data_IF_014007678481
#
_entry.id   IF_014007678481
#
_cell.length_a   1.000
_cell.length_b   1.000
_cell.length_c   1.000
_cell.angle_alpha   90.00
_cell.angle_beta   90.00
_cell.angle_gamma   90.00
#
_symmetry.space_group_name_H-M   'P 1'
#
loop_
_entity.id
_entity.type
_entity.pdbx_description
1 polymer ?
#
# COMPACT_ATOMS: atom_id res chain seq x y z
N UNK A 1 3.07 20.68 -2.69
CA UNK A 1 2.71 19.68 -1.43
C UNK A 1 1.73 20.17 -0.89
N UNK A 2 1.34 18.76 0.24
CA UNK A 2 -0.17 18.69 1.21
C UNK A 2 0.51 19.68 2.38
N UNK A 3 0.07 20.70 3.00
CA UNK A 3 0.59 21.21 3.63
C UNK A 3 -0.28 21.28 5.22
N UNK A 4 0.50 19.73 5.69
CA UNK A 4 0.14 18.90 6.66
C UNK A 4 1.56 19.09 7.59
N UNK A 5 1.26 19.83 9.19
CA UNK A 5 2.21 19.45 9.86
C UNK A 5 2.83 18.38 10.57
N UNK A 6 4.12 18.32 10.60
CA UNK A 6 5.08 17.42 10.63
C UNK A 6 5.53 17.13 12.43
N UNK A 7 6.24 15.94 13.09
CA UNK A 7 6.53 15.82 13.91
C UNK A 7 8.14 16.40 14.02
N UNK A 8 8.42 17.14 13.12
CA UNK A 8 9.36 18.08 13.18
C UNK A 8 8.70 19.27 14.15
N UNK A 9 7.86 20.01 13.44
CA UNK A 9 7.28 21.09 13.89
C UNK A 9 6.27 20.96 15.52
N UNK A 10 6.72 19.74 16.63
CA UNK A 10 6.02 19.51 17.04
C UNK A 10 7.08 19.50 18.56
N UNK A 11 7.00 20.51 19.47
CA UNK A 11 7.51 20.00 20.76
C UNK A 11 6.99 18.95 21.91
N UNK A 12 7.47 18.09 21.63
CA UNK A 12 6.79 16.81 22.24
C UNK A 12 7.25 16.65 23.55
N UNK A 13 8.23 17.75 24.09
CA UNK A 13 8.68 17.26 25.44
C UNK A 13 7.67 17.46 26.81
N UNK A 14 7.69 16.51 27.15
CA UNK A 14 7.21 16.21 28.95
C UNK A 14 5.45 15.78 28.00
N UNK A 15 5.38 15.95 27.02
CA UNK A 15 3.73 15.78 26.46
C UNK A 15 3.24 14.01 26.08
N UNK A 16 2.15 14.02 26.31
CA UNK A 16 1.56 12.57 26.27
C UNK A 16 1.38 12.28 24.77
N UNK A 17 2.00 11.95 23.68
CA UNK A 17 2.20 11.60 22.11
C UNK A 17 1.40 10.64 22.12
N UNK A 18 0.28 10.42 21.48
CA UNK A 18 -1.24 9.32 20.98
C UNK A 18 -0.56 9.19 19.85
N UNK A 19 0.09 8.47 19.23
CA UNK A 19 0.38 7.50 18.09
C UNK A 19 -0.63 6.49 17.76
N UNK A 20 -1.41 7.35 16.11
CA UNK A 20 -1.84 5.96 15.46
C UNK A 20 -0.79 5.34 14.56
N UNK A 21 -0.37 4.31 14.57
CA UNK A 21 0.56 3.22 13.97
C UNK A 21 -0.03 2.06 13.52
N UNK A 22 0.81 1.24 12.09
CA UNK A 22 0.17 0.35 11.60
C UNK A 22 0.68 -1.20 12.24
N UNK A 23 0.18 -1.56 13.17
CA UNK A 23 1.13 -2.74 13.69
C UNK A 23 0.05 -4.26 12.89
N UNK A 24 -0.80 -3.96 12.42
CA UNK A 24 -1.66 -5.00 11.65
C UNK A 24 -0.69 -6.04 10.76
N UNK A 25 0.04 -6.81 11.88
CA UNK A 25 0.95 -7.37 11.20
C UNK A 25 0.71 -9.15 11.23
N UNK A 26 0.98 -9.95 10.66
CA UNK A 26 0.88 -11.39 10.84
C UNK A 26 1.19 -11.81 12.05
N UNK A 27 0.47 -12.41 12.76
CA UNK A 27 0.94 -13.26 14.04
C UNK A 27 0.87 -14.96 13.41
N UNK A 28 1.71 -15.62 14.13
CA UNK A 28 1.64 -17.09 14.28
C UNK A 28 1.93 -17.50 15.38
N UNK A 29 1.32 -18.06 16.25
CA UNK A 29 1.55 -18.93 17.24
C UNK A 29 1.92 -17.91 18.65
N UNK A 30 1.57 -16.91 18.64
CA UNK A 30 1.61 -16.04 19.14
C UNK A 30 2.87 -15.01 19.08
N UNK A 31 3.55 -14.87 17.81
CA UNK A 31 4.33 -14.45 17.20
C UNK A 31 4.83 -13.60 16.33
N UNK A 32 5.17 -12.64 15.98
CA UNK A 32 4.97 -11.82 14.89
C UNK A 32 6.23 -12.22 13.93
N UNK A 33 4.92 -12.74 12.81
CA UNK A 33 6.50 -13.65 11.32
C UNK A 33 6.51 -12.41 10.30
N UNK A 34 6.34 -11.26 10.61
CA UNK A 34 6.75 -10.12 9.64
C UNK A 34 6.69 -9.00 10.73
N UNK A 35 8.05 -8.19 10.58
CA UNK A 35 8.10 -6.78 11.33
C UNK A 35 7.96 -5.38 10.57
N UNK A 36 8.21 -5.97 9.14
CA UNK A 36 7.98 -4.58 8.21
C UNK A 36 7.19 -3.27 8.59
N UNK A 37 6.13 -3.77 9.09
CA UNK A 37 5.26 -2.56 9.37
C UNK A 37 5.51 -2.08 10.89
N UNK A 38 6.19 -2.62 12.05
CA UNK A 38 6.83 -1.81 13.12
C UNK A 38 8.05 -1.75 12.83
N UNK A 39 8.80 -1.81 12.39
CA UNK A 39 9.99 -1.29 11.45
C UNK A 39 9.63 0.02 11.35
N UNK A 40 9.13 0.34 10.36
CA UNK A 40 8.54 1.90 9.29
C UNK A 40 7.93 2.76 10.48
N UNK A 41 7.36 2.30 11.63
CA UNK A 41 7.21 3.11 12.50
C UNK A 41 8.17 3.53 13.22
N UNK A 42 9.43 2.71 13.47
CA UNK A 42 10.25 2.96 14.83
C UNK A 42 10.76 4.18 14.82
N UNK A 43 11.31 5.44 13.27
CA UNK A 43 11.50 6.33 13.19
C UNK A 43 11.10 7.51 13.98
N UNK A 44 9.51 7.34 13.74
CA UNK A 44 8.82 8.30 13.93
C UNK A 44 8.47 8.08 15.83
N UNK A 45 8.51 7.19 16.08
CA UNK A 45 8.63 6.40 17.60
C UNK A 45 9.87 6.50 18.46
N UNK A 46 10.67 6.87 18.22
CA UNK A 46 12.46 7.08 18.35
C UNK A 46 12.97 8.14 18.46
N UNK A 47 11.84 9.28 17.14
CA UNK A 47 12.29 10.60 17.38
C UNK A 47 11.29 11.92 18.28
N UNK A 48 10.44 11.00 18.91
CA UNK A 48 9.35 11.43 19.60
C UNK A 48 9.38 10.95 21.45
N UNK A 49 10.80 9.54 21.55
CA UNK A 49 11.28 9.42 23.16
C UNK A 49 12.40 10.16 22.65
N UNK A 50 13.16 10.08 22.17
CA UNK A 50 14.28 11.27 22.10
C UNK A 50 14.00 12.50 22.23
N UNK A 51 12.60 13.34 22.05
CA UNK A 51 11.95 14.30 23.08
C UNK A 51 11.45 14.64 23.94
N UNK A 52 11.59 13.41 24.57
CA UNK A 52 11.14 13.12 26.02
C UNK A 52 9.74 13.18 26.08
N UNK A 53 9.07 12.88 24.75
CA UNK A 53 7.37 12.07 25.01
C UNK A 53 7.44 10.76 25.65
N UNK A 54 6.09 10.95 26.26
CA UNK A 54 5.47 9.53 26.52
C UNK A 54 5.03 9.40 25.68
N UNK A 55 5.23 7.97 24.99
CA UNK A 55 4.68 7.57 23.85
C UNK A 55 3.12 6.42 24.06
N UNK A 56 2.26 7.11 23.13
CA UNK A 56 0.98 6.24 23.70
C UNK A 56 0.86 5.28 22.19
N UNK A 57 0.90 4.62 21.87
CA UNK A 57 0.72 3.87 20.73
C UNK A 57 -0.69 2.99 21.08
N UNK A 58 -1.74 3.43 19.06
CA UNK A 58 -2.75 2.37 19.18
C UNK A 58 -2.72 2.02 17.94
N UNK A 59 -3.08 0.83 17.75
CA UNK A 59 -3.01 0.09 16.51
C UNK A 59 -4.57 -0.58 16.20
N UNK A 60 -4.82 -1.05 14.93
CA UNK A 60 -5.64 -2.50 15.04
C UNK A 60 -4.79 -3.58 14.26
N UNK A 61 -5.61 -5.00 14.96
CA UNK A 61 -4.72 -5.95 14.06
C UNK A 61 -5.69 -6.62 13.56
N UNK A 62 -6.03 -7.39 12.69
CA UNK A 62 -6.75 -7.88 11.58
C UNK A 62 -8.04 -7.66 11.88
N UNK A 63 -9.60 -8.71 12.10
CA UNK A 63 -10.65 -7.90 12.04
C UNK A 63 -11.57 -8.99 13.18
N UNK A 64 -11.15 -8.35 13.69
CA UNK A 64 -12.06 -8.80 15.19
C UNK A 64 -14.05 -8.63 15.20
N UNK A 65 -14.56 -9.35 15.64
CA UNK A 65 -16.12 -8.60 15.79
C UNK A 65 -16.57 -7.28 15.86
N UNK A 66 -15.70 -7.08 16.43
CA UNK A 66 -16.02 -5.51 18.08
C UNK A 66 -17.04 -5.62 18.97
N UNK A 67 -17.07 -6.72 19.57
CA UNK A 67 -17.98 -6.51 20.65
C UNK A 67 -17.33 -7.01 22.07
N UNK A 68 -15.77 -6.76 21.95
CA UNK A 68 -14.73 -6.83 22.95
C UNK A 68 -13.48 -7.96 22.82
N UNK A 69 -12.84 -8.03 23.64
CA UNK A 69 -11.14 -9.15 23.94
C UNK A 69 -11.68 -10.09 22.76
N UNK A 70 -10.99 -10.52 21.52
CA UNK A 70 -10.73 -11.79 20.65
C UNK A 70 -9.11 -11.85 21.00
N UNK A 71 -9.05 -13.42 21.78
CA UNK A 71 -7.14 -13.50 22.22
C UNK A 71 -6.32 -13.63 20.73
N UNK A 72 -6.88 -14.07 19.26
CA UNK A 72 -6.51 -13.56 18.24
C UNK A 72 -6.37 -12.73 17.23
N UNK A 73 -6.57 -11.57 18.22
CA UNK A 73 -6.21 -10.01 17.84
C UNK A 73 -5.37 -9.38 18.53
N UNK A 74 -5.18 -9.98 19.50
CA UNK A 74 -4.55 -8.74 20.93
C UNK A 74 -3.34 -8.32 20.32
N UNK A 75 -2.59 -7.33 20.22
CA UNK A 75 -1.75 -6.49 20.33
C UNK A 75 -0.52 -7.06 20.74
N UNK A 76 -0.70 -7.34 22.00
CA UNK A 76 0.12 -8.19 23.11
C UNK A 76 2.14 -8.96 22.50
N UNK A 77 1.68 -9.31 21.03
CA UNK A 77 3.34 -9.86 20.19
C UNK A 77 3.52 -8.71 19.52
N UNK A 78 2.74 -7.89 18.81
CA UNK A 78 3.17 -6.78 18.67
C UNK A 78 4.18 -5.54 19.48
N UNK A 79 3.60 -5.47 20.51
CA UNK A 79 4.14 -5.08 21.51
C UNK A 79 5.27 -5.40 21.89
N UNK A 80 5.17 -6.25 22.13
CA UNK A 80 6.78 -7.60 22.99
C UNK A 80 7.70 -7.38 21.47
N UNK A 81 7.61 -7.92 20.38
CA UNK A 81 7.89 -7.21 18.96
C UNK A 81 9.10 -5.90 18.48
N UNK A 82 7.64 -4.79 19.50
CA UNK A 82 8.97 -3.37 19.61
C UNK A 82 9.40 -3.11 20.37
N UNK A 83 9.18 -3.81 21.47
CA UNK A 83 10.34 -3.57 22.97
C UNK A 83 11.62 -4.51 22.60
N UNK A 84 11.46 -5.59 21.57
CA UNK A 84 12.76 -6.01 21.44
C UNK A 84 13.58 -5.41 20.17
N UNK A 85 12.83 -4.61 18.76
CA UNK A 85 13.43 -3.77 18.32
C UNK A 85 14.09 -2.57 18.55
N UNK A 86 12.93 -1.90 20.48
CA UNK A 86 14.12 -0.63 20.70
C UNK A 86 14.90 -0.97 21.49
N UNK A 87 14.88 -2.81 22.31
CA UNK A 87 16.08 -3.22 23.19
C UNK A 87 16.15 -2.25 24.64
N UNK A 88 14.12 -1.96 24.80
CA UNK A 88 13.73 -1.59 25.97
C UNK A 88 12.46 -2.04 26.24
N UNK A 89 11.98 -1.89 27.83
CA UNK A 89 10.14 -2.30 27.85
C UNK A 89 9.61 -1.06 27.31
N UNK A 90 8.24 -1.74 26.75
CA UNK A 90 7.37 -1.33 25.69
C UNK A 90 6.08 -1.56 27.27
N UNK A 91 5.72 -0.88 27.77
CA UNK A 91 4.05 -1.36 28.40
C UNK A 91 2.93 -1.59 27.77
N UNK A 92 1.91 -2.30 28.10
CA UNK A 92 1.26 -2.63 27.14
C UNK A 92 0.10 -2.67 27.98
N UNK A 93 -0.89 -2.38 27.62
CA UNK A 93 -2.78 -2.29 28.49
C UNK A 93 -3.44 -3.29 27.75
N UNK A 94 -4.62 -3.52 28.82
CA UNK A 94 -5.26 -5.34 28.80
C UNK A 94 -6.77 -4.21 28.30
N UNK A 95 -6.68 -3.02 27.96
CA UNK A 95 -8.04 -2.30 27.50
C UNK A 95 -7.45 -1.16 26.38
N UNK A 96 -8.15 -0.95 25.65
CA UNK A 96 -7.98 0.46 24.73
C UNK A 96 -8.19 1.51 24.95
N UNK A 97 -9.09 1.79 25.72
CA UNK A 97 -9.60 2.69 26.54
C UNK A 97 -9.97 3.08 27.92
N UNK A 98 -10.21 1.93 28.47
CA UNK A 98 -10.75 1.74 29.39
C UNK A 98 -9.67 2.51 31.03
N UNK A 99 -10.40 1.80 31.95
CA UNK A 99 -9.01 2.05 33.02
C UNK A 99 -7.76 1.57 32.91
N UNK A 100 -7.05 0.82 32.79
CA UNK A 100 -5.77 0.41 32.58
C UNK A 100 -5.50 0.93 31.50
N UNK A 101 -5.97 1.36 30.69
CA UNK A 101 -4.88 2.22 29.54
C UNK A 101 -4.71 3.75 29.88
N UNK A 102 -5.93 4.02 30.62
CA UNK A 102 -5.67 5.39 31.38
C UNK A 102 -4.57 5.54 32.60
N UNK A 103 -4.91 4.23 33.38
CA UNK A 103 -3.76 4.64 34.59
C UNK A 103 -2.31 4.62 33.88
N UNK A 104 -1.66 3.52 33.23
CA UNK A 104 -0.49 3.06 32.30
C UNK A 104 -0.44 4.66 31.95
N UNK A 105 -1.26 5.22 30.91
CA UNK A 105 -1.23 6.43 29.85
C UNK A 105 -1.13 7.69 30.89
N UNK A 106 -1.43 7.36 32.46
CA UNK A 106 -0.97 8.54 33.12
C UNK A 106 0.41 8.49 34.41
N UNK A 107 0.73 7.48 34.02
CA UNK A 107 1.98 7.01 34.78
C UNK A 107 3.23 6.71 34.06
N UNK A 108 3.43 6.85 32.88
CA UNK A 108 3.92 7.12 31.84
C UNK A 108 5.16 8.33 32.59
N UNK A 109 6.59 8.02 32.39
CA UNK A 109 7.50 9.02 32.25
C UNK A 109 8.26 9.57 31.05
N UNK A 110 8.71 10.50 31.04
CA UNK A 110 9.52 10.94 29.62
C UNK A 110 10.59 9.45 28.84
N UNK A 111 9.64 9.40 27.41
CA UNK A 111 10.27 8.68 27.22
C UNK A 111 9.88 7.19 27.40
N UNK A 112 9.14 7.11 28.33
CA UNK A 112 8.44 5.90 27.96
C UNK A 112 7.07 5.71 27.08
N UNK A 113 7.18 3.91 26.49
CA UNK A 113 6.34 3.88 25.35
C UNK A 113 5.11 3.03 26.20
N UNK A 114 4.00 3.02 25.66
CA UNK A 114 2.65 2.12 25.86
C UNK A 114 2.44 2.02 24.58
N UNK A 115 1.80 0.46 24.44
CA UNK A 115 0.69 0.33 23.47
C UNK A 115 -0.75 0.05 23.86
N UNK A 116 -1.44 0.35 23.72
CA UNK A 116 -3.02 0.14 24.06
C UNK A 116 -3.58 -1.22 23.38
N UNK A 117 -4.78 -1.94 23.77
CA UNK A 117 -5.09 -2.96 23.02
C UNK A 117 -5.60 -2.51 21.87
N UNK A 118 -6.16 -3.68 20.76
CA UNK A 118 -6.23 -3.59 19.33
C UNK A 118 -7.79 -2.78 19.60
N UNK A 119 -7.66 -1.63 18.76
CA UNK A 119 -8.81 -0.52 18.78
C UNK A 119 -9.94 -1.00 18.15
N UNK A 120 -10.18 -2.09 16.97
CA UNK A 120 -10.92 -2.64 16.88
C UNK A 120 -11.97 -3.77 17.48
N UNK A 121 -12.17 -3.77 19.17
CA UNK A 121 -12.21 -4.52 20.00
C UNK A 121 -13.43 -3.85 20.49
N UNK A 122 -13.64 -2.67 19.81
CA UNK A 122 -14.83 -1.51 20.25
C UNK A 122 -15.11 -1.48 18.76
N UNK A 123 -16.38 -1.68 18.41
CA UNK A 123 -17.33 -1.27 16.61
C UNK A 123 -17.48 0.09 16.49
N UNK A 124 -16.95 1.16 17.89
CA UNK A 124 -17.25 2.61 17.67
C UNK A 124 -16.30 2.94 16.75
N UNK A 125 -14.93 1.96 16.97
CA UNK A 125 -13.81 2.40 16.37
C UNK A 125 -14.23 3.00 14.79
N UNK A 126 -14.59 1.83 13.93
CA UNK A 126 -14.58 1.43 12.58
C UNK A 126 -15.79 3.38 12.46
N UNK A 127 -16.92 3.22 13.11
CA UNK A 127 -17.83 4.49 12.57
C UNK A 127 -17.46 5.72 13.05
N UNK A 128 -16.29 6.14 13.46
CA UNK A 128 -15.53 6.99 13.90
C UNK A 128 -16.90 7.61 15.29
N UNK A 129 -17.14 6.86 15.97
CA UNK A 129 -18.32 7.51 17.17
C UNK A 129 -17.21 8.68 17.89
N UNK A 130 -17.71 9.75 17.92
CA UNK A 130 -17.60 11.09 18.86
C UNK A 130 -17.45 10.84 20.19
N UNK A 131 -17.94 9.61 21.04
CA UNK A 131 -17.78 9.33 22.64
C UNK A 131 -16.11 8.48 22.50
N UNK A 132 -16.15 7.84 21.94
CA UNK A 132 -15.17 6.88 21.64
C UNK A 132 -13.62 7.84 20.87
N UNK A 133 -14.08 8.66 20.06
CA UNK A 133 -12.76 9.68 19.99
C UNK A 133 -12.83 10.35 20.75
N UNK A 134 -13.60 11.27 21.67
CA UNK A 134 -13.32 11.65 23.29
C UNK A 134 -12.27 10.77 24.16
N UNK A 135 -12.41 9.59 23.98
CA UNK A 135 -12.21 8.61 25.30
C UNK A 135 -10.87 8.03 24.76
N UNK A 136 -10.37 8.14 23.52
CA UNK A 136 -9.18 8.20 22.91
C UNK A 136 -8.48 9.15 23.07
N UNK A 137 -8.84 10.61 22.98
CA UNK A 137 -8.34 11.83 23.36
C UNK A 137 -7.57 12.20 24.48
N UNK A 138 -8.15 11.45 25.78
CA UNK A 138 -8.00 11.55 27.49
C UNK A 138 -6.40 10.95 27.31
N UNK A 139 -6.07 9.98 26.59
CA UNK A 139 -4.63 8.89 26.59
C UNK A 139 -3.44 10.05 26.28
N UNK A 140 -3.59 11.31 25.57
CA UNK A 140 -2.82 12.09 24.78
C UNK A 140 -3.15 13.55 24.97
N UNK A 141 -2.07 14.23 24.67
CA UNK A 141 -2.00 15.94 24.48
C UNK A 141 -1.76 16.83 23.35
N UNK A 142 -1.39 15.36 22.72
CA UNK A 142 -1.18 15.77 21.45
C UNK A 142 -1.45 13.96 20.17
N UNK A 143 -1.69 14.48 19.16
CA UNK A 143 -2.19 13.40 17.94
C UNK A 143 -1.19 13.59 17.27
N UNK A 144 -0.82 11.92 16.60
CA UNK A 144 0.82 11.80 15.45
C UNK A 144 -0.26 10.51 14.80
N UNK A 145 -0.61 10.79 13.33
CA UNK A 145 -0.64 9.70 12.17
C UNK A 145 0.43 9.73 11.57
N UNK A 146 0.58 7.99 11.98
CA UNK A 146 2.01 7.01 11.50
C UNK A 146 1.43 5.91 10.58
N UNK A 147 0.33 6.06 10.59
CA UNK A 147 -0.48 4.87 9.59
C UNK A 147 -1.25 5.17 8.25
N UNK A 148 -0.46 5.60 7.57
CA UNK A 148 -0.69 5.83 6.01
C UNK A 148 -1.62 4.87 5.53
N UNK A 149 -1.31 3.64 5.34
CA UNK A 149 -2.09 2.15 5.37
C UNK A 149 -3.85 2.54 5.39
N UNK A 150 -3.56 2.52 6.86
CA UNK A 150 -5.69 3.63 7.02
C UNK A 150 -5.91 4.59 6.70
N UNK A 151 -5.03 5.72 6.49
CA UNK A 151 -5.30 7.15 6.08
C UNK A 151 -6.52 6.93 5.12
N UNK A 152 -6.84 6.41 4.27
CA UNK A 152 -7.81 6.11 3.85
C UNK A 152 -9.65 6.31 4.01
N UNK A 153 -9.91 5.73 5.31
CA UNK A 153 -11.21 5.54 6.57
C UNK A 153 -11.02 6.58 7.15
N UNK A 154 -12.10 6.96 7.62
CA UNK A 154 -12.73 8.25 8.73
C UNK A 154 -12.67 7.10 9.61
N UNK A 155 -11.56 6.85 10.54
CA UNK A 155 -12.15 5.53 11.73
C UNK A 155 -12.15 6.72 12.95
N UNK A 156 -12.97 6.80 14.09
CA UNK A 156 -12.26 7.24 15.82
C UNK A 156 -10.70 7.38 15.51
N UNK A 157 -9.44 6.32 15.51
CA UNK A 157 -8.61 6.99 15.59
C UNK A 157 -7.32 7.35 14.08
N UNK A 158 -7.83 7.64 13.19
CA UNK A 158 -7.53 8.04 11.92
C UNK A 158 -7.68 9.16 11.74
N UNK A 159 -8.94 9.78 12.09
CA UNK A 159 -9.90 11.06 11.48
C UNK A 159 -10.22 11.65 12.88
N UNK A 160 -10.72 10.75 13.49
CA UNK A 160 -12.03 12.11 14.73
C UNK A 160 -10.99 12.42 16.21
N UNK A 161 -10.17 11.60 16.20
CA UNK A 161 -9.51 12.04 17.48
C UNK A 161 -8.56 13.55 17.10
N UNK A 162 -7.81 13.37 15.54
CA UNK A 162 -7.22 14.42 15.09
C UNK A 162 -8.09 15.69 15.03
N UNK A 163 -9.13 15.88 15.11
CA UNK A 163 -9.76 16.98 15.16
C UNK A 163 -10.15 17.36 16.50
N UNK A 164 -10.08 16.08 17.87
CA UNK A 164 -9.97 16.70 19.01
C UNK A 164 -8.32 17.58 19.84
N UNK A 165 -7.33 17.51 19.17
CA UNK A 165 -6.30 17.29 19.66
C UNK A 165 -5.30 17.90 18.34
N UNK A 166 -3.81 18.66 18.96
CA UNK A 166 -2.96 19.16 17.87
C UNK A 166 -2.73 18.13 17.37
N UNK A 167 -3.13 18.02 15.68
CA UNK A 167 -2.44 16.96 14.91
C UNK A 167 -1.21 17.29 14.18
N UNK A 168 -0.19 16.00 14.12
CA UNK A 168 0.74 15.97 13.02
C UNK A 168 1.17 14.34 12.39
N UNK A 169 1.61 14.52 11.46
CA UNK A 169 2.08 13.41 10.63
C UNK A 169 3.30 13.47 10.94
N UNK A 170 3.40 11.56 11.29
CA UNK A 170 4.48 11.11 11.81
C UNK A 170 5.58 10.78 10.37
N UNK A 171 6.88 10.54 10.44
CA UNK A 171 7.77 10.05 9.36
C UNK A 171 7.45 9.58 8.33
N UNK A 172 6.28 8.01 8.29
CA UNK A 172 5.64 7.47 7.87
C UNK A 172 5.37 8.05 6.73
N UNK A 173 3.72 8.52 7.58
CA UNK A 173 2.92 9.26 6.86
C UNK A 173 3.18 10.69 6.29
N UNK A 174 4.08 11.40 6.47
CA UNK A 174 5.04 12.28 5.69
C UNK A 174 5.74 11.47 4.50
N UNK A 175 6.50 10.91 4.72
CA UNK A 175 6.63 9.88 3.46
C UNK A 175 6.02 9.53 2.53
N UNK A 176 4.79 8.80 3.14
CA UNK A 176 4.29 8.35 1.96
C UNK A 176 3.40 9.34 1.23
N UNK A 177 2.85 10.98 1.57
CA UNK A 177 2.01 11.58 1.39
C UNK A 177 3.41 12.27 0.32
N UNK A 178 4.55 12.66 0.48
CA UNK A 178 4.73 13.65 0.11
C UNK A 178 5.65 12.64 -1.20
N UNK A 179 5.94 11.41 -1.18
CA UNK A 179 6.42 10.28 -2.13
C UNK A 179 5.40 10.03 -3.76
N UNK A 180 3.99 10.34 -2.96
CA UNK A 180 3.05 9.69 -4.15
C UNK A 180 2.68 10.87 -4.59
N UNK A 181 2.54 12.10 -3.84
CA UNK A 181 2.23 13.65 -4.54
C UNK A 181 3.33 14.26 -5.39
N UNK A 182 4.47 14.22 -5.28
CA UNK A 182 5.56 14.19 -5.75
C UNK A 182 5.77 13.72 -7.10
N UNK A 183 5.34 12.41 -7.25
CA UNK A 183 5.67 11.37 -8.11
C UNK A 183 4.20 12.02 -9.40
N UNK A 184 3.35 12.28 -8.81
CA UNK A 184 1.64 13.17 -9.61
C UNK A 184 1.86 14.33 -9.38
N UNK A 185 2.58 15.17 -9.52
CA UNK A 185 2.80 16.68 -9.60
C UNK A 185 3.77 17.05 -10.30
N UNK A 186 4.68 16.40 -10.03
CA UNK A 186 5.90 16.79 -10.66
C UNK A 186 7.19 15.80 -10.69
N UNK A 187 6.68 14.80 -11.74
CA UNK A 187 7.43 13.61 -12.08
C UNK A 187 8.33 14.16 -12.89
N UNK A 188 10.13 13.02 -12.44
CA UNK A 188 10.82 13.20 -13.58
C UNK A 188 10.56 12.54 -14.60
N UNK A 189 10.78 13.24 -16.11
CA UNK A 189 9.84 12.57 -17.28
C UNK A 189 11.17 11.64 -18.02
N UNK A 190 10.67 10.66 -18.83
CA UNK A 190 9.40 10.22 -18.53
C UNK A 190 8.69 9.77 -17.74
N UNK A 191 7.91 9.71 -17.46
CA UNK A 191 6.76 9.14 -16.69
C UNK A 191 6.07 7.94 -17.33
N UNK A 192 6.72 6.67 -16.63
CA UNK A 192 5.79 4.99 -17.14
C UNK A 192 5.14 4.66 -15.91
N UNK A 193 3.92 4.52 -15.69
CA UNK A 193 2.85 3.91 -15.20
C UNK A 193 3.00 2.51 -15.89
N UNK A 194 3.09 1.72 -14.44
CA UNK A 194 2.78 -0.17 -15.24
C UNK A 194 1.76 -0.46 -14.22
N UNK A 195 0.68 -1.05 -14.74
CA UNK A 195 -0.60 -2.03 -14.24
C UNK A 195 -0.91 -3.11 -14.43
N UNK A 196 -0.73 -3.99 -13.11
CA UNK A 196 -0.91 -5.02 -14.12
C UNK A 196 -1.89 -5.59 -12.76
N UNK A 197 -2.27 -7.38 -12.95
CA UNK A 197 -3.30 -7.63 -11.76
C UNK A 197 -4.63 -8.20 -13.02
N UNK A 198 -5.43 -8.73 -12.20
CA UNK A 198 -6.33 -9.49 -12.70
C UNK A 198 -7.50 -8.93 -13.63
N UNK A 199 -8.09 -7.97 -12.84
CA UNK A 199 -9.31 -6.96 -13.38
C UNK A 199 -9.03 -5.46 -14.00
N UNK A 200 -9.62 -5.05 -15.18
CA UNK A 200 -9.63 -3.82 -15.26
C UNK A 200 -10.80 -2.88 -14.35
N UNK A 201 -12.03 -3.52 -13.97
CA UNK A 201 -12.55 -2.78 -13.01
C UNK A 201 -12.46 -2.80 -12.23
N UNK A 202 -11.35 -3.35 -11.48
CA UNK A 202 -10.23 -2.84 -9.99
C UNK A 202 -9.42 -1.78 -10.08
N UNK A 203 -9.20 -1.13 -11.22
CA UNK A 203 -7.84 -0.45 -12.18
C UNK A 203 -8.71 0.40 -12.48
N UNK A 204 -9.76 0.69 -13.12
CA UNK A 204 -10.56 1.44 -13.73
C UNK A 204 -9.70 3.25 -13.12
N UNK A 205 -10.73 3.71 -11.83
CA UNK A 205 -10.09 5.12 -11.49
C UNK A 205 -8.56 5.54 -11.56
N UNK A 206 -7.51 4.53 -11.26
CA UNK A 206 -6.26 4.77 -10.86
C UNK A 206 -5.50 4.48 -12.70
N UNK A 207 -6.20 3.82 -13.75
CA UNK A 207 -6.26 3.95 -15.29
C UNK A 207 -5.89 5.40 -15.26
N UNK A 208 -7.84 5.34 -15.30
CA UNK A 208 -7.60 7.07 -15.66
C UNK A 208 -7.01 8.40 -14.75
N UNK A 209 -6.82 8.46 -13.82
CA UNK A 209 -6.13 9.27 -13.30
C UNK A 209 -4.66 9.08 -13.57
N UNK A 210 -4.16 7.81 -13.72
CA UNK A 210 -2.16 8.32 -14.56
C UNK A 210 -2.37 8.38 -16.10
N UNK A 211 -3.66 8.57 -16.63
CA UNK A 211 -3.43 8.93 -18.20
C UNK A 211 -3.47 10.32 -18.28
N UNK A 212 -3.71 10.86 -17.33
CA UNK A 212 -3.86 12.33 -17.12
C UNK A 212 -2.22 13.21 -16.52
N UNK A 213 -1.49 11.84 -16.12
CA UNK A 213 0.07 12.41 -15.79
C UNK A 213 1.16 11.54 -16.48
N UNK A 214 1.03 10.18 -16.67
CA UNK A 214 2.14 9.41 -17.58
C UNK A 214 2.47 9.86 -18.73
N UNK A 215 3.75 9.45 -19.53
CA UNK A 215 3.60 9.88 -20.60
C UNK A 215 3.54 8.46 -21.64
N UNK A 216 3.27 7.08 -20.58
CA UNK A 216 3.61 5.73 -21.23
C UNK A 216 2.79 5.05 -19.32
N UNK A 217 1.69 4.24 -20.14
CA UNK A 217 0.90 3.62 -19.62
C UNK A 217 1.09 2.33 -20.32
N UNK A 218 1.62 1.33 -19.29
CA UNK A 218 1.96 -0.43 -19.50
C UNK A 218 0.66 -1.32 -18.95
N UNK A 219 0.23 -2.14 -19.16
CA UNK A 219 -1.09 -2.59 -18.96
C UNK A 219 -0.49 -4.41 -18.85
N UNK A 220 -0.45 -4.53 -18.12
CA UNK A 220 0.18 -6.58 -17.85
C UNK A 220 -0.98 -7.16 -16.98
N UNK A 221 -0.81 -8.58 -16.77
CA UNK A 221 -1.77 -9.67 -15.67
C UNK A 221 -3.02 -9.42 -16.93
N UNK A 222 -4.07 -10.57 -16.08
CA UNK A 222 -5.10 -10.52 -16.73
C UNK A 222 -6.13 -9.61 -17.35
N UNK A 223 -5.75 -8.68 -16.57
CA UNK A 223 -6.42 -7.53 -17.22
C UNK A 223 -6.38 -7.01 -18.23
N UNK A 224 -5.34 -7.68 -19.02
CA UNK A 224 -4.29 -7.44 -20.44
C UNK A 224 -5.87 -7.83 -21.84
N UNK A 225 -5.98 -8.95 -21.20
CA UNK A 225 -6.82 -9.65 -22.02
C UNK A 225 -8.29 -9.20 -22.04
N UNK A 226 -9.11 -8.28 -21.46
CA UNK A 226 -10.01 -7.32 -21.49
C UNK A 226 -9.36 -6.05 -22.67
N UNK A 227 -8.02 -5.63 -22.80
CA UNK A 227 -7.87 -4.38 -23.86
C UNK A 227 -7.80 -5.06 -25.14
N UNK A 228 -7.45 -6.55 -24.94
CA UNK A 228 -7.07 -7.22 -26.37
C UNK A 228 -8.19 -7.54 -27.27
N UNK A 229 -9.40 -7.75 -26.50
CA UNK A 229 -10.45 -7.98 -26.59
C UNK A 229 -11.18 -6.60 -27.06
N UNK A 230 -11.07 -6.04 -26.70
CA UNK A 230 -11.55 -4.57 -26.78
C UNK A 230 -10.46 -4.06 -28.34
N UNK A 231 -9.65 -4.48 -28.84
CA UNK A 231 -8.68 -4.62 -30.31
C UNK A 231 -9.36 -5.26 -31.02
N UNK A 232 -10.48 -5.98 -31.34
CA UNK A 232 -10.91 -7.37 -31.54
C UNK A 232 -10.63 -8.50 -31.61
N UNK A 233 -9.10 -8.91 -30.78
CA UNK A 233 -8.46 -9.95 -30.67
C UNK A 233 -8.57 -11.15 -30.10
N UNK A 234 -8.99 -12.35 -30.49
CA UNK A 234 -9.39 -13.77 -29.58
C UNK A 234 -8.52 -14.08 -28.59
N UNK A 235 -9.05 -13.90 -27.58
CA UNK A 235 -8.12 -13.99 -26.18
C UNK A 235 -8.36 -15.82 -25.35
N UNK A 236 -8.71 -16.63 -26.68
CA UNK A 236 -9.10 -17.66 -25.88
C UNK A 236 -9.90 -18.12 -25.00
N UNK A 237 -9.63 -18.97 -23.64
CA UNK A 237 -10.28 -19.02 -22.14
C UNK A 237 -9.55 -18.30 -21.47
N UNK A 238 -8.92 -17.29 -21.73
CA UNK A 238 -8.14 -15.89 -20.94
C UNK A 238 -9.49 -14.88 -20.11
N UNK A 239 -9.30 -14.90 -18.62
CA UNK A 239 -10.18 -14.16 -17.80
C UNK A 239 -9.67 -12.46 -18.82
N UNK A 240 -11.30 -12.38 -19.25
CA UNK A 240 -11.34 -11.02 -19.36
C UNK A 240 -13.35 -10.77 -19.00
N UNK A 241 -13.28 -9.35 -18.95
CA UNK A 241 -14.38 -8.63 -18.62
C UNK A 241 -15.54 -8.38 -19.57
N UNK A 242 -16.04 -9.06 -19.60
CA UNK A 242 -17.36 -8.93 -21.09
C UNK A 242 -18.15 -7.32 -20.96
N UNK A 243 -18.58 -6.91 -19.61
CA UNK A 243 -19.09 -5.51 -19.32
C UNK A 243 -17.85 -4.63 -19.39
N UNK A 244 -16.80 -4.85 -19.21
CA UNK A 244 -15.58 -3.53 -19.41
C UNK A 244 -14.80 -3.75 -20.82
N UNK A 245 -15.51 -4.41 -21.72
CA UNK A 245 -14.73 -4.12 -22.94
C UNK A 245 -15.13 -2.75 -24.26
N UNK A 246 -16.25 -2.05 -23.98
CA UNK A 246 -16.11 -1.02 -24.40
C UNK A 246 -15.48 -0.30 -23.87
N UNK A 247 -15.70 0.08 -22.68
CA UNK A 247 -14.71 0.84 -21.85
C UNK A 247 -13.18 1.15 -21.89
N UNK A 248 -12.55 -0.32 -22.03
CA UNK A 248 -11.21 -0.70 -22.35
C UNK A 248 -10.76 -0.12 -23.65
N UNK A 249 -12.26 0.20 -24.78
CA UNK A 249 -11.80 0.61 -26.06
C UNK A 249 -11.80 2.01 -25.80
N UNK A 250 -12.30 2.84 -25.05
CA UNK A 250 -12.51 4.05 -24.51
C UNK A 250 -11.27 4.49 -24.10
N UNK A 251 -11.00 3.72 -23.48
CA UNK A 251 -9.75 3.59 -22.71
C UNK A 251 -8.33 3.56 -23.48
N UNK A 252 -8.32 3.23 -24.55
CA UNK A 252 -7.51 3.05 -25.37
C UNK A 252 -7.37 4.23 -26.70
N UNK A 253 -8.78 4.72 -27.05
CA UNK A 253 -8.67 5.97 -27.94
C UNK A 253 -8.32 7.10 -26.85
N UNK A 254 -8.79 7.32 -25.48
CA UNK A 254 -8.38 8.14 -24.74
C UNK A 254 -6.67 8.38 -24.30
N UNK A 255 -6.15 7.21 -24.47
CA UNK A 255 -4.42 7.92 -24.38
C UNK A 255 -4.29 7.86 -25.97
N UNK A 256 -4.67 7.55 -26.91
CA UNK A 256 -4.49 8.31 -28.01
C UNK A 256 -4.56 9.76 -28.24
N UNK A 257 -5.41 10.17 -27.56
CA UNK A 257 -6.27 11.68 -27.69
C UNK A 257 -5.36 12.62 -27.11
N UNK A 258 -4.97 11.66 -25.62
CA UNK A 258 -3.90 12.33 -25.04
C UNK A 258 -2.09 12.15 -24.96
N UNK A 259 -2.07 11.17 -25.90
CA UNK A 259 -0.56 11.30 -26.50
C UNK A 259 0.25 10.32 -25.63
N UNK A 260 -0.39 9.88 -24.55
CA UNK A 260 -0.41 8.75 -23.60
C UNK A 260 0.28 7.48 -24.69
N UNK A 261 1.54 7.10 -24.72
CA UNK A 261 1.93 6.22 -25.25
C UNK A 261 1.52 4.61 -24.35
N UNK A 262 0.17 3.99 -24.91
CA UNK A 262 -0.28 2.97 -23.91
C UNK A 262 0.21 1.31 -24.95
N UNK A 263 0.99 0.83 -23.96
CA UNK A 263 1.61 -0.48 -23.99
C UNK A 263 0.72 -1.71 -23.58
N UNK A 264 0.30 -2.46 -24.31
CA UNK A 264 -0.34 -3.38 -24.24
C UNK A 264 0.76 -4.72 -24.85
N UNK A 265 0.83 -6.01 -24.61
CA UNK A 265 1.09 -7.43 -24.60
C UNK A 265 1.60 -7.48 -26.27
N UNK A 266 2.04 -8.07 -26.60
CA UNK A 266 2.61 -8.31 -28.44
C UNK A 266 2.77 -10.00 -27.89
N UNK A 267 3.43 -10.57 -27.39
CA UNK A 267 3.07 -11.78 -26.74
C UNK A 267 2.60 -12.28 -25.94
N UNK A 268 2.19 -13.99 -25.10
CA UNK A 268 1.67 -14.32 -23.69
C UNK A 268 2.06 -15.67 -23.58
N UNK A 269 2.51 -15.98 -22.60
CA UNK A 269 2.47 -17.22 -22.31
C UNK A 269 1.23 -17.77 -21.71
N UNK A 270 1.11 -18.76 -22.88
CA UNK A 270 -0.76 -19.62 -22.38
C UNK A 270 -0.70 -20.60 -21.67
N UNK A 271 -1.32 -21.35 -21.13
CA UNK A 271 -1.62 -22.67 -20.47
C UNK A 271 -2.98 -23.64 -20.59
N UNK A 272 -3.30 -24.69 -20.49
CA UNK A 272 -3.99 -25.16 -21.06
C UNK A 272 -5.02 -25.45 -19.93
N UNK A 273 -4.69 -25.30 -18.62
CA UNK A 273 -4.80 -25.31 -17.29
C UNK A 273 -4.52 -24.15 -16.64
N UNK A 274 -5.54 -23.47 -15.45
CA UNK A 274 -4.33 -22.83 -14.03
C UNK A 274 -3.90 -23.66 -13.43
N UNK A 275 -2.61 -24.46 -13.32
CA UNK A 275 -1.86 -25.34 -12.47
C UNK A 275 -0.53 -24.36 -12.71
N UNK A 276 0.54 -24.91 -11.92
CA UNK A 276 1.87 -24.97 -12.25
C UNK A 276 2.75 -25.96 -12.63
N UNK A 277 1.87 -26.99 -12.75
CA UNK A 277 2.27 -28.01 -14.18
C UNK A 277 1.89 -28.13 -14.92
N UNK A 278 0.69 -26.84 -15.40
CA UNK A 278 0.38 -26.58 -16.87
C UNK A 278 1.36 -26.97 -18.30
N UNK A 279 0.64 -27.71 -19.47
CA UNK A 279 1.25 -27.75 -20.50
C UNK A 279 1.18 -26.09 -21.06
N UNK A 280 2.48 -25.52 -21.06
CA UNK A 280 2.59 -23.92 -22.15
C UNK A 280 2.77 -24.33 -23.15
N UNK A 281 2.34 -22.66 -23.91
CA UNK A 281 3.01 -22.64 -25.11
C UNK A 281 3.15 -20.81 -24.90
N UNK A 282 4.16 -20.02 -25.52
CA UNK A 282 4.55 -19.04 -26.09
C UNK A 282 3.92 -18.77 -27.72
N UNK A 283 2.94 -17.46 -27.21
CA UNK A 283 2.43 -17.14 -28.93
C UNK A 283 2.26 -16.00 -29.32
N UNK A 284 2.25 -15.20 -30.42
CA UNK A 284 1.07 -13.70 -30.38
C UNK A 284 0.30 -13.67 -29.92
N UNK A 285 -0.22 -12.64 -29.55
CA UNK A 285 -1.42 -12.23 -28.98
C UNK A 285 -2.47 -12.58 -30.05
N UNK A 286 -2.23 -12.35 -31.25
CA UNK A 286 -2.94 -12.49 -32.81
C UNK A 286 -3.53 -14.13 -32.74
N UNK A 287 -2.88 -15.35 -31.92
CA UNK A 287 -2.23 -16.47 -32.38
C UNK A 287 -3.05 -17.58 -30.78
N UNK A 288 -3.39 -16.64 -30.64
CA UNK A 288 -3.80 -17.27 -28.92
C UNK A 288 -5.01 -18.38 -29.25
N UNK A 289 -4.59 -19.34 -28.84
CA UNK A 289 -5.72 -20.58 -28.91
C UNK A 289 -6.61 -21.02 -27.99
N UNK A 290 -8.09 -21.19 -28.81
CA UNK A 290 -9.15 -21.12 -27.96
C UNK A 290 -9.17 -21.62 -26.52
N UNK A 291 -8.81 -23.06 -26.69
CA UNK A 291 -8.82 -23.84 -25.36
C UNK A 291 -7.49 -23.89 -24.49
N UNK A 292 -7.11 -22.86 -24.89
CA UNK A 292 -5.53 -21.91 -23.64
C UNK A 292 -5.68 -20.90 -23.38
N UNK A 293 -5.38 -20.41 -21.73
CA UNK A 293 -5.38 -18.68 -21.24
C UNK A 293 -4.06 -18.75 -20.82
N UNK A 294 -4.21 -17.46 -21.46
CA UNK A 294 -2.81 -16.48 -20.78
C UNK A 294 -2.76 -16.18 -19.47
N UNK A 295 -1.27 -16.36 -18.88
CA UNK A 295 -1.17 -16.99 -17.95
C UNK A 295 0.05 -16.07 -16.95
N UNK A 296 0.53 -15.58 -18.28
CA UNK A 296 2.05 -14.51 -17.78
C UNK A 296 2.14 -13.29 -19.53
N UNK A 297 3.12 -12.27 -19.32
CA UNK A 297 3.14 -12.05 -20.53
C UNK A 297 4.29 -12.31 -21.61
N UNK A 298 4.54 -12.57 -22.01
CA UNK A 298 5.66 -13.61 -23.02
C UNK A 298 7.00 -12.39 -23.13
N UNK A 299 7.92 -12.85 -23.88
CA UNK A 299 9.46 -12.51 -23.45
C UNK A 299 9.49 -11.40 -24.93
N UNK A 300 8.73 -11.23 -25.97
CA UNK A 300 9.27 -9.91 -26.70
C UNK A 300 8.27 -8.98 -25.83
N UNK A 301 7.36 -8.98 -25.35
CA UNK A 301 5.82 -8.18 -24.08
C UNK A 301 7.25 -8.24 -23.55
N UNK A 302 8.17 -8.47 -22.67
CA UNK A 302 8.48 -8.40 -21.70
C UNK A 302 9.88 -7.28 -22.19
N UNK A 303 10.53 -7.72 -23.08
CA UNK A 303 11.38 -6.52 -23.69
C UNK A 303 11.15 -4.97 -23.77
N UNK A 304 9.40 -5.39 -24.51
CA UNK A 304 8.67 -3.88 -24.89
C UNK A 304 8.38 -3.25 -23.71
N UNK A 305 8.44 -3.57 -22.70
CA UNK A 305 8.01 -3.14 -21.51
C UNK A 305 9.59 -2.87 -20.57
N UNK A 306 10.64 -3.80 -20.66
CA UNK A 306 11.41 -3.11 -20.28
C UNK A 306 12.77 -1.96 -21.26
N UNK A 307 12.60 -1.76 -22.07
CA UNK A 307 12.89 -0.95 -22.84
C UNK A 307 12.09 0.58 -22.81
N UNK A 308 10.79 0.65 -22.45
CA UNK A 308 10.01 1.41 -21.76
C UNK A 308 10.60 1.82 -20.21
N UNK A 309 10.75 0.91 -19.26
CA UNK A 309 11.30 1.31 -18.22
C UNK A 309 12.46 1.90 -18.23
N UNK A 310 13.62 1.70 -18.52
CA UNK A 310 14.81 1.67 -18.98
C UNK A 310 15.04 3.22 -19.38
N UNK A 311 13.73 3.74 -20.15
CA UNK A 311 13.80 5.31 -20.30
C UNK A 311 13.59 6.44 -19.54
N UNK A 312 12.75 5.36 -18.49
CA UNK A 312 12.04 6.27 -17.74
C UNK A 312 12.81 7.19 -16.72
N UNK A 313 12.49 8.45 -16.16
CA UNK A 313 12.71 9.05 -14.87
C UNK A 313 12.33 9.02 -13.74
N UNK A 314 10.86 8.61 -14.33
CA UNK A 314 9.78 8.37 -12.48
C UNK A 314 9.12 6.68 -13.12
N UNK A 315 8.83 5.53 -12.76
CA UNK A 315 8.28 4.59 -12.43
C UNK A 315 6.86 4.05 -11.16
N UNK A 316 6.31 4.26 -11.42
CA UNK A 316 5.14 4.05 -11.27
C UNK A 316 4.49 2.31 -11.09
N UNK A 317 4.63 1.31 -10.14
CA UNK A 317 4.35 0.24 -10.32
C UNK A 317 3.30 -0.38 -9.47
N UNK A 318 2.26 -1.01 -10.09
CA UNK A 318 1.00 -1.60 -9.30
C UNK A 318 0.60 -2.89 -9.89
N UNK A 319 0.85 -3.85 -9.43
CA UNK A 319 0.14 -5.31 -9.89
C UNK A 319 0.81 -6.33 -10.76
N UNK A 320 1.11 -7.31 -10.53
CA UNK A 320 2.35 -8.13 -11.50
C UNK A 320 1.76 -8.32 -13.13
N UNK A 321 2.50 -9.01 -13.83
CA UNK A 321 2.31 -9.19 -15.31
C UNK A 321 1.35 -10.12 -15.06
N UNK A 322 1.95 -11.37 -14.95
CA UNK A 322 1.21 -12.90 -14.79
C UNK A 322 1.49 -13.04 -13.12
N UNK A 323 1.09 -14.72 -13.32
CA UNK A 323 0.90 -15.38 -12.05
C UNK A 323 2.01 -15.65 -11.64
N UNK A 324 2.64 -14.54 -11.07
CA UNK A 324 4.55 -14.58 -10.68
C UNK A 324 4.41 -15.54 -9.48
N UNK A 325 3.16 -16.42 -9.08
CA UNK A 325 3.30 -17.10 -7.75
C UNK A 325 3.65 -18.63 -8.11
N UNK A 326 3.64 -18.81 -9.17
CA UNK A 326 3.42 -20.13 -10.07
C UNK A 326 4.72 -20.17 -11.30
N UNK A 327 5.85 -20.87 -10.75
CA UNK A 327 7.14 -20.77 -11.27
C UNK A 327 7.18 -20.58 -12.71
N UNK A 328 5.72 -21.57 -13.49
CA UNK A 328 6.04 -21.36 -15.11
C UNK A 328 5.45 -20.02 -15.39
N UNK A 329 4.88 -19.08 -14.82
CA UNK A 329 4.32 -18.04 -14.87
C UNK A 329 4.72 -16.33 -14.72
N UNK A 330 5.62 -16.42 -14.00
CA UNK A 330 6.82 -15.54 -12.85
C UNK A 330 7.75 -14.57 -14.03
N UNK A 331 7.77 -15.30 -15.22
CA UNK A 331 8.93 -14.60 -15.72
C UNK A 331 9.14 -13.23 -16.40
N UNK A 332 7.63 -13.30 -16.85
CA UNK A 332 7.05 -12.01 -17.18
C UNK A 332 7.18 -10.53 -16.15
N UNK A 333 6.97 -11.16 -15.21
CA UNK A 333 6.70 -10.17 -13.81
C UNK A 333 8.36 -9.91 -13.01
N UNK A 334 9.06 -10.83 -13.32
CA UNK A 334 10.23 -11.13 -12.47
C UNK A 334 11.59 -9.79 -13.89
N UNK A 335 11.18 -10.43 -15.29
CA UNK A 335 11.71 -9.12 -16.25
C UNK A 335 11.49 -7.61 -15.78
N UNK A 336 10.47 -7.70 -15.34
CA UNK A 336 9.54 -6.09 -15.60
C UNK A 336 10.24 -5.62 -13.96
N UNK A 337 10.05 -6.43 -12.40
CA UNK A 337 10.51 -5.96 -11.90
C UNK A 337 12.28 -6.04 -11.89
N UNK A 338 13.57 -6.52 -12.36
CA UNK A 338 14.54 -6.13 -12.85
C UNK A 338 14.38 -4.61 -13.75
N UNK A 339 14.09 -4.74 -14.62
CA UNK A 339 13.84 -3.25 -15.31
C UNK A 339 13.95 -2.19 -14.79
N UNK A 340 12.62 -2.32 -13.64
CA UNK A 340 12.66 -1.34 -12.54
C UNK A 340 14.05 -1.17 -12.04
N UNK A 341 14.22 -2.40 -11.01
CA UNK A 341 15.75 -2.33 -10.34
C UNK A 341 16.93 -1.73 -10.93
N UNK A 342 17.08 -2.51 -12.32
CA UNK A 342 18.11 -2.10 -13.08
C UNK A 342 18.44 -0.23 -13.28
N UNK A 343 16.90 0.19 -13.37
CA UNK A 343 17.29 1.86 -14.09
C UNK A 343 17.44 3.11 -12.36
N UNK A 344 18.67 2.43 -11.86
CA UNK A 344 19.38 3.20 -10.97
C UNK A 344 19.11 4.83 -10.87
N UNK A 345 18.75 5.35 -11.89
CA UNK A 345 18.26 7.13 -12.28
C UNK A 345 16.58 7.19 -12.46
N UNK A 346 15.96 6.48 -12.28
CA UNK A 346 14.60 6.60 -12.14
C UNK A 346 14.44 6.94 -10.51
N UNK A 347 13.26 7.55 -10.15
CA UNK A 347 12.38 7.64 -9.47
C UNK A 347 11.32 6.25 -9.08
N UNK A 348 11.45 5.00 -8.88
CA UNK A 348 10.58 3.83 -9.20
C UNK A 348 9.69 3.88 -7.77
N UNK A 349 8.50 3.83 -7.54
CA UNK A 349 7.73 3.65 -6.87
C UNK A 349 6.48 2.52 -6.89
N UNK A 350 6.50 1.62 -5.83
CA UNK A 350 6.12 0.11 -5.84
C UNK A 350 5.35 0.37 -4.77
N UNK A 351 3.83 0.22 -5.84
CA UNK A 351 2.54 0.16 -4.86
C UNK A 351 1.95 -1.24 -5.05
N UNK A 352 0.59 -1.42 -3.71
CA UNK A 352 0.26 -2.72 -3.73
C UNK A 352 0.94 -3.75 -3.29
N UNK A 353 -0.02 -4.89 -2.36
CA UNK A 353 0.47 -5.57 -2.26
C UNK A 353 1.37 -6.47 -2.79
N UNK A 354 0.53 -7.27 -4.48
CA UNK A 354 1.10 -8.42 -5.30
C UNK A 354 2.38 -7.66 -5.85
N UNK A 355 2.88 -6.18 -5.86
CA UNK A 355 4.06 -5.57 -6.49
C UNK A 355 5.06 -6.05 -5.42
N UNK A 356 4.42 -5.95 -4.13
CA UNK A 356 5.57 -5.80 -2.98
C UNK A 356 6.12 -7.18 -3.08
N UNK A 357 5.28 -7.77 -3.05
CA UNK A 357 5.29 -9.25 -2.55
C UNK A 357 6.30 -10.21 -4.39
N UNK A 358 6.02 -9.27 -4.99
CA UNK A 358 6.92 -9.89 -6.19
C UNK A 358 8.43 -9.11 -6.15
N UNK A 359 8.56 -8.03 -6.06
CA UNK A 359 9.86 -7.26 -5.81
C UNK A 359 10.50 -8.13 -4.56
N UNK A 360 10.03 -8.28 -3.27
CA UNK A 360 10.45 -9.04 -2.31
C UNK A 360 11.10 -10.48 -2.55
N UNK A 361 9.93 -11.30 -3.13
CA UNK A 361 10.09 -12.60 -4.41
C UNK A 361 11.55 -13.02 -4.80
N UNK A 362 11.79 -11.87 -5.57
CA UNK A 362 12.73 -11.46 -6.85
C UNK A 362 14.10 -10.94 -5.87
N UNK A 363 14.09 -10.44 -4.41
CA UNK A 363 15.32 -9.82 -4.13
C UNK A 363 15.62 -8.53 -4.20
N UNK A 364 14.64 -7.84 -4.72
CA UNK A 364 15.26 -7.07 -5.50
C UNK A 364 14.29 -5.34 -4.74
N UNK A 365 13.61 -5.87 -3.66
CA UNK A 365 13.17 -4.64 -3.00
C UNK A 365 13.83 -3.37 -2.56
N UNK A 366 15.16 -3.80 -2.13
CA UNK A 366 16.36 -2.84 -1.72
C UNK A 366 17.00 -1.73 -3.04
N UNK A 367 16.74 -2.24 -4.18
CA UNK A 367 16.93 -1.37 -5.37
C UNK A 367 15.67 -0.33 -5.53
N UNK A 368 14.32 -0.65 -5.40
CA UNK A 368 13.50 0.06 -5.27
C UNK A 368 13.38 1.41 -4.32
N UNK A 369 13.53 2.64 -4.99
CA UNK A 369 13.42 4.35 -4.59
C UNK A 369 12.52 4.16 -3.46
N UNK A 370 11.21 3.62 -3.56
CA UNK A 370 10.25 3.70 -2.82
C UNK A 370 8.99 2.75 -2.63
N UNK A 371 9.06 1.80 -1.86
CA UNK A 371 7.95 0.34 -1.52
C UNK A 371 7.01 0.92 -0.29
N UNK A 372 6.16 1.41 -1.13
CA UNK A 372 4.12 2.09 -0.29
C UNK A 372 4.09 0.93 0.67
N UNK A 373 3.98 1.54 1.65
CA UNK A 373 3.07 0.52 2.74
C UNK A 373 1.80 0.82 2.64
N UNK A 374 1.50 1.33 2.36
CA UNK A 374 -0.11 2.52 1.95
C UNK A 374 -1.29 1.24 1.51
N UNK A 375 -0.80 0.24 0.30
CA UNK A 375 -1.98 -0.23 -0.29
C UNK A 375 -3.16 -0.01 -0.60
N UNK A 376 -4.27 -0.37 -0.01
CA UNK A 376 -5.28 0.98 -0.26
C UNK A 376 -5.60 2.41 -0.28
N UNK A 377 -5.07 2.71 0.78
CA UNK A 377 -4.59 4.30 0.95
C UNK A 377 -3.44 5.11 -0.40
N UNK A 378 -2.34 4.33 -0.64
CA UNK A 378 -1.52 4.62 -1.71
C UNK A 378 -2.45 4.57 -3.11
N UNK A 379 -3.17 3.53 -3.11
CA UNK A 379 -4.10 3.73 -4.33
C UNK A 379 -5.34 4.75 -4.53
N UNK A 380 -5.88 4.85 -3.45
CA UNK A 380 -6.79 5.97 -3.70
C UNK A 380 -6.27 7.42 -3.63
N UNK A 381 -4.78 7.63 -3.31
CA UNK A 381 -4.32 9.13 -3.44
C UNK A 381 -4.01 9.04 -4.38
N UNK A 382 -3.41 7.96 -5.09
CA UNK A 382 -2.98 8.26 -6.73
C UNK A 382 -4.22 8.69 -7.71
N UNK A 383 -5.28 8.03 -7.14
CA UNK A 383 -6.77 8.46 -7.76
C UNK A 383 -6.91 9.83 -7.66
N UNK A 384 -6.32 10.46 -6.68
CA UNK A 384 -6.94 11.36 -6.84
C UNK A 384 -7.86 12.10 -5.61
N UNK A 385 -8.20 10.54 -4.67
CA UNK A 385 -9.23 10.92 -3.69
C UNK A 385 -8.28 11.48 -2.16
N UNK A 386 -9.15 12.21 -2.25
CA UNK A 386 -8.97 12.83 -0.37
C UNK A 386 -8.79 11.94 0.68
N UNK A 387 -7.41 12.17 1.29
CA UNK A 387 -7.77 10.49 2.07
C UNK A 387 -8.11 11.49 3.96
N UNK A 388 -9.29 10.69 3.99
CA UNK A 388 -9.68 11.30 5.92
C UNK A 388 -8.57 11.65 6.84
N UNK A 389 -7.77 10.35 6.63
CA UNK A 389 -6.54 10.24 7.94
C UNK A 389 -5.27 11.20 7.30
N UNK A 390 -5.35 12.07 6.40
CA UNK A 390 -4.53 12.82 5.48
C UNK A 390 -4.84 14.42 6.07
N UNK A 391 -6.50 14.54 5.07
CA UNK A 391 -7.13 15.89 5.53
C UNK A 391 -7.29 16.35 7.18
N UNK A 392 -7.46 15.45 7.86
CA UNK A 392 -7.63 15.90 9.49
C UNK A 392 -6.18 16.27 9.83
N UNK A 393 -5.08 16.30 9.58
CA UNK A 393 -3.35 16.68 9.42
C UNK A 393 -3.05 18.45 9.00
N UNK A 394 -3.98 18.70 7.92
CA UNK A 394 -3.92 20.21 8.08
C UNK A 394 -4.32 21.35 8.82
#
# INVERSE_FOLDING_TARGET
MADIKTIDELDAAGKRALVRVDFNVPVKDGVVTDDTRIRAALPTIEKLVAQGARVVLMSHLGRPSGEGFEESFTLRPAAQKLSELMGKPVVFATDTVGADAQAKAASLRDGDVLVVENLRFDKREKKNDPAFCEELAKLGDVYVNDAFGTAHRAHASTAGVAALLPAYAGYLMQREVATLTGMLEEPKRPFVAILGGSKVSDKIKVIDALMDKCDTLVIGGGMCFTFLSAQGKQVGSSLKEEDWIERAAAMIAKADERGVKLLLPVDVVCADRFAEDAETLTVSVDDIPDAMMGLDIGPETAKLYAQAVAEAGTVFWNGPMGVFEMAAFEAGTKAVAQAVADNAEADTVIGGGDSVAAVNKFDLAAQMTFISTGGGASMELVQGEKLPGVEALR
#
